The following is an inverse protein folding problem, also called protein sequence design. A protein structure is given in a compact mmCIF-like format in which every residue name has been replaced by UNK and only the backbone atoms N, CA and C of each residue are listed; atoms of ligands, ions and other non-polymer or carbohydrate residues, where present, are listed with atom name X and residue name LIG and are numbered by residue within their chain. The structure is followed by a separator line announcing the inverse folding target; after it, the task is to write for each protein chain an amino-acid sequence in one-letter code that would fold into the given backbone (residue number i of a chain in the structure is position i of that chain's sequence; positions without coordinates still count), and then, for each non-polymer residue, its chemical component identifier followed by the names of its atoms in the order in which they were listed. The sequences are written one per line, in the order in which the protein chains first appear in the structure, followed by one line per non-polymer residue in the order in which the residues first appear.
data_IF_270381657913
#
_entry.id   IF_270381657913
#
_cell.length_a   1.000
_cell.length_b   1.000
_cell.length_c   1.000
_cell.angle_alpha   90.00
_cell.angle_beta   90.00
_cell.angle_gamma   90.00
#
_symmetry.space_group_name_H-M   'P 1'
#
loop_
_entity.id
_entity.type
_entity.pdbx_description
1 polymer ?
#
# COMPACT_ATOMS: atom_id res chain seq x y z
N UNK A 1 -24.54 -5.45 -30.31
CA UNK A 1 -23.44 -5.06 -29.08
C UNK A 1 -23.70 -3.73 -28.40
N UNK A 2 -24.34 -3.03 -27.28
CA UNK A 2 -24.79 -1.90 -27.14
C UNK A 2 -23.85 -1.49 -26.28
N UNK A 3 -23.16 -0.38 -26.59
CA UNK A 3 -21.78 0.33 -26.21
C UNK A 3 -22.43 0.56 -24.52
N UNK A 4 -22.11 0.72 -23.41
CA UNK A 4 -22.56 0.66 -22.38
C UNK A 4 -22.72 2.48 -22.53
N UNK A 5 -24.03 3.31 -21.73
CA UNK A 5 -23.77 4.57 -21.71
C UNK A 5 -22.60 5.18 -20.48
N UNK A 6 -21.91 6.05 -20.94
CA UNK A 6 -20.78 6.63 -20.23
C UNK A 6 -21.77 7.47 -19.39
N UNK A 7 -21.84 7.68 -17.92
CA UNK A 7 -22.88 8.18 -17.27
C UNK A 7 -22.25 9.74 -17.33
N UNK A 8 -22.62 10.46 -17.89
CA UNK A 8 -22.45 12.09 -17.64
C UNK A 8 -21.78 12.36 -16.29
N UNK A 9 -20.49 12.73 -16.16
CA UNK A 9 -19.92 13.32 -15.19
C UNK A 9 -20.89 14.67 -14.11
N UNK A 10 -21.50 14.81 -12.97
CA UNK A 10 -21.91 15.28 -12.62
C UNK A 10 -20.86 16.72 -12.40
N UNK A 11 -20.76 17.90 -12.54
CA UNK A 11 -19.94 18.44 -12.47
C UNK A 11 -19.18 19.05 -11.59
N UNK A 12 -19.69 18.59 -10.04
CA UNK A 12 -19.04 19.08 -9.09
C UNK A 12 -18.51 17.51 -8.15
N UNK A 13 -18.35 16.48 -8.72
CA UNK A 13 -17.98 15.46 -8.08
C UNK A 13 -16.20 15.38 -8.05
N UNK A 14 -16.21 15.37 -6.74
CA UNK A 14 -14.40 14.71 -6.81
C UNK A 14 -14.08 13.67 -7.50
N UNK A 15 -13.18 13.89 -8.29
CA UNK A 15 -12.19 12.72 -9.10
C UNK A 15 -12.00 11.78 -8.48
N UNK A 16 -11.06 11.64 -6.84
CA UNK A 16 -11.19 10.71 -6.23
C UNK A 16 -12.61 9.70 -5.59
N UNK A 17 -13.84 10.56 -5.37
CA UNK A 17 -14.88 9.77 -5.19
C UNK A 17 -15.26 9.19 -6.34
N UNK A 18 -15.34 9.61 -7.29
CA UNK A 18 -15.99 9.26 -8.94
C UNK A 18 -14.93 7.90 -9.49
N UNK A 19 -13.66 7.81 -8.94
CA UNK A 19 -12.70 6.84 -9.44
C UNK A 19 -13.10 5.86 -8.17
N UNK A 20 -13.41 6.00 -7.30
CA UNK A 20 -13.67 5.02 -5.82
C UNK A 20 -15.31 4.21 -6.47
N UNK A 21 -15.92 5.24 -6.69
CA UNK A 21 -17.56 4.56 -7.10
C UNK A 21 -17.18 3.54 -8.53
N UNK A 22 -16.44 3.70 -9.41
CA UNK A 22 -16.50 2.75 -10.40
C UNK A 22 -16.12 1.53 -10.44
N UNK A 23 -16.90 0.77 -10.84
CA UNK A 23 -17.54 -0.65 -10.67
C UNK A 23 -16.17 -1.39 -11.70
N UNK A 24 -15.74 -2.52 -10.77
CA UNK A 24 -15.01 -3.00 -11.43
C UNK A 24 -14.85 -3.58 -12.80
N UNK A 25 -13.81 -3.47 -14.02
CA UNK A 25 -14.27 -4.20 -15.54
C UNK A 25 -12.86 -4.94 -16.04
N UNK A 26 -11.82 -4.99 -14.88
CA UNK A 26 -10.96 -6.04 -15.71
C UNK A 26 -10.83 -7.21 -14.47
N UNK A 27 -10.39 -8.36 -14.52
CA UNK A 27 -10.16 -9.48 -13.67
C UNK A 27 -9.40 -8.76 -12.55
N UNK A 28 -8.30 -8.19 -12.38
CA UNK A 28 -7.32 -7.00 -11.88
C UNK A 28 -8.10 -6.41 -10.71
N UNK A 29 -9.00 -5.90 -11.30
CA UNK A 29 -9.82 -5.01 -10.36
C UNK A 29 -10.54 -6.00 -9.45
N UNK A 30 -11.52 -6.79 -10.31
CA UNK A 30 -11.87 -7.84 -9.15
C UNK A 30 -11.31 -8.35 -8.17
N UNK A 31 -10.13 -8.52 -8.88
CA UNK A 31 -9.27 -9.63 -7.37
C UNK A 31 -8.74 -8.82 -6.47
N UNK A 32 -8.35 -7.06 -6.44
CA UNK A 32 -7.97 -5.90 -5.90
C UNK A 32 -9.27 -5.94 -4.88
N UNK A 33 -10.74 -5.74 -5.68
CA UNK A 33 -12.07 -5.82 -4.78
C UNK A 33 -12.30 -6.84 -3.98
N UNK A 34 -11.65 -8.24 -4.01
CA UNK A 34 -11.65 -9.56 -3.17
C UNK A 34 -10.92 -9.51 -2.37
N UNK A 35 -9.62 -8.38 -2.74
CA UNK A 35 -8.30 -8.51 -1.24
C UNK A 35 -9.26 -7.52 -0.76
N UNK A 36 -9.90 -6.83 -1.03
CA UNK A 36 -10.45 -5.60 0.02
C UNK A 36 -11.49 -6.18 0.98
N UNK A 37 -12.52 -6.78 0.42
CA UNK A 37 -13.40 -8.26 1.03
C UNK A 37 -12.43 -9.01 2.24
N UNK A 38 -12.21 -9.54 1.60
CA UNK A 38 -10.91 -10.49 3.16
C UNK A 38 -10.41 -9.89 3.98
N UNK A 39 -10.17 -8.17 3.52
CA UNK A 39 -9.41 -7.32 4.76
C UNK A 39 -10.86 -6.92 5.81
N UNK A 40 -11.70 -6.96 5.34
CA UNK A 40 -13.04 -6.60 5.99
C UNK A 40 -13.78 -8.20 6.78
N UNK A 41 -13.45 -8.95 6.36
CA UNK A 41 -13.70 -10.29 6.67
C UNK A 41 -12.60 -10.99 8.13
N UNK A 42 -11.16 -10.31 7.59
CA UNK A 42 -10.42 -10.64 8.58
C UNK A 42 -10.40 -9.92 10.06
N UNK A 43 -11.54 -8.47 9.83
CA UNK A 43 -11.57 -7.85 10.89
C UNK A 43 -12.66 -8.20 12.02
N UNK A 44 -13.65 -9.04 11.36
CA UNK A 44 -14.94 -9.71 11.74
C UNK A 44 -14.43 -10.97 12.63
N UNK A 45 -13.17 -11.65 11.93
CA UNK A 45 -12.61 -12.67 12.12
C UNK A 45 -11.68 -12.29 13.83
N UNK A 46 -10.70 -11.50 13.52
CA UNK A 46 -10.32 -11.04 14.60
C UNK A 46 -11.32 -10.15 15.87
N UNK A 47 -12.23 -9.55 15.87
CA UNK A 47 -13.40 -8.97 17.18
C UNK A 47 -13.70 -10.67 17.69
N UNK A 48 -13.85 -11.98 16.66
CA UNK A 48 -14.74 -13.06 17.56
C UNK A 48 -13.57 -13.60 18.00
N UNK A 49 -12.23 -14.03 17.41
CA UNK A 49 -11.25 -15.02 18.14
C UNK A 49 -9.90 -14.39 18.89
N UNK A 50 -9.89 -12.98 18.92
CA UNK A 50 -8.50 -12.52 18.83
C UNK A 50 -8.83 -11.36 19.62
N UNK A 51 -7.83 -10.12 20.38
CA UNK A 51 -8.27 -9.14 21.48
C UNK A 51 -7.92 -7.85 19.93
N UNK A 52 -8.15 -6.93 21.21
CA UNK A 52 -8.99 -5.59 20.61
C UNK A 52 -7.48 -5.11 19.93
N UNK A 53 -6.33 -5.52 20.21
CA UNK A 53 -4.88 -5.31 19.45
C UNK A 53 -4.92 -5.28 18.12
N UNK A 54 -5.18 -6.92 18.25
CA UNK A 54 -5.27 -7.47 16.72
C UNK A 54 -5.88 -7.03 16.19
N UNK A 55 -7.76 -6.53 16.95
CA UNK A 55 -8.85 -5.22 15.39
C UNK A 55 -8.45 -4.59 15.03
N UNK A 56 -7.86 -3.58 16.01
CA UNK A 56 -6.89 -2.42 15.59
C UNK A 56 -6.02 -2.33 14.46
N UNK A 57 -4.84 -3.25 14.43
CA UNK A 57 -3.65 -3.51 13.61
C UNK A 57 -5.08 -4.06 11.88
N UNK A 58 -5.59 -4.73 12.17
CA UNK A 58 -6.48 -4.93 10.98
C UNK A 58 -7.55 -3.87 10.28
N UNK A 59 -7.98 -3.18 11.26
CA UNK A 59 -8.32 -1.97 11.04
C UNK A 59 -8.14 -0.54 10.08
N UNK A 60 -6.26 -0.59 10.95
CA UNK A 60 -5.25 0.15 10.16
C UNK A 60 -4.73 -0.15 9.00
N UNK A 61 -4.89 -1.62 8.50
CA UNK A 61 -4.80 -2.48 7.38
C UNK A 61 -5.89 -2.09 6.70
N UNK A 62 -7.40 -1.81 7.06
CA UNK A 62 -8.36 -1.40 6.00
C UNK A 62 -8.15 -0.29 5.71
N UNK A 63 -7.51 0.90 6.18
CA UNK A 63 -7.54 1.97 5.47
C UNK A 63 -6.31 2.66 4.28
N UNK A 64 -5.60 0.98 4.85
CA UNK A 64 -4.39 1.18 3.64
C UNK A 64 -5.08 0.51 2.25
N UNK A 65 -6.12 -0.96 2.45
CA UNK A 65 -6.46 -1.55 1.23
C UNK A 65 -7.55 -0.46 0.36
N UNK A 66 -7.78 0.38 1.62
CA UNK A 66 -9.10 1.29 0.50
C UNK A 66 -7.87 2.23 -0.51
N UNK A 67 -7.21 2.59 0.27
CA UNK A 67 -6.46 3.95 -0.12
C UNK A 67 -6.05 3.72 -1.65
N UNK A 68 -5.34 2.66 -2.18
CA UNK A 68 -5.26 2.51 -3.56
C UNK A 68 -6.31 2.87 -4.62
N UNK A 69 -7.56 2.14 -4.29
CA UNK A 69 -8.76 2.50 -4.88
C UNK A 69 -9.33 4.07 -5.00
N UNK A 70 -9.18 4.66 -4.11
CA UNK A 70 -9.39 5.95 -4.26
C UNK A 70 -8.40 7.09 -5.09
N UNK A 71 -6.94 6.34 -5.39
CA UNK A 71 -5.86 6.47 -5.90
C UNK A 71 -5.99 6.32 -7.55
N UNK A 72 -7.40 5.01 -7.64
CA UNK A 72 -7.28 4.86 -9.23
C UNK A 72 -5.88 4.20 -9.41
N UNK A 73 -5.36 3.58 -8.39
CA UNK A 73 -3.86 2.75 -9.39
C UNK A 73 -3.64 1.54 -9.88
N UNK A 74 -2.87 1.01 -10.60
CA UNK A 74 -3.01 0.17 -11.86
C UNK A 74 -3.72 -1.53 -10.66
N UNK A 75 -4.47 -1.64 -11.22
CA UNK A 75 -4.81 -2.84 -10.32
C UNK A 75 -4.32 -4.28 -9.45
N UNK A 76 -2.94 -4.17 -10.49
CA UNK A 76 -2.08 -4.99 -9.98
C UNK A 76 -1.29 -4.70 -8.92
N UNK A 77 -1.18 -3.59 -8.71
CA UNK A 77 -0.43 -2.55 -8.13
C UNK A 77 -1.45 -2.44 -6.48
N UNK A 78 -2.75 -2.30 -6.66
CA UNK A 78 -3.49 -2.19 -5.97
C UNK A 78 -3.68 -3.51 -5.18
N UNK A 79 -4.12 -4.82 -6.23
CA UNK A 79 -3.59 -5.97 -5.62
C UNK A 79 -2.50 -6.63 -4.70
N UNK A 80 -1.55 -6.40 -4.94
CA UNK A 80 -0.28 -6.58 -4.82
C UNK A 80 -0.21 -5.70 -3.49
N UNK A 81 -0.27 -4.49 -2.81
CA UNK A 81 -0.42 -3.49 -1.69
C UNK A 81 -1.18 -3.93 -0.59
N UNK A 82 -2.22 -4.85 -1.28
CA UNK A 82 -3.20 -5.02 -0.54
C UNK A 82 -3.20 -6.29 0.36
N UNK A 83 -2.58 -7.23 -0.76
CA UNK A 83 -1.89 -8.43 -0.34
C UNK A 83 -0.81 -8.27 0.76
N UNK A 84 -0.04 -7.54 0.33
CA UNK A 84 1.23 -7.21 1.74
C UNK A 84 0.36 -6.94 2.68
N UNK A 85 -0.42 -5.89 2.83
CA UNK A 85 -0.77 -5.23 3.93
C UNK A 85 -1.69 -6.57 4.47
N UNK A 86 -2.46 -7.23 4.05
CA UNK A 86 -2.96 -8.35 4.95
C UNK A 86 -1.79 -9.50 5.79
N UNK A 87 -1.13 -9.58 4.50
CA UNK A 87 -0.35 -10.55 5.39
C UNK A 87 0.85 -10.16 6.25
N UNK A 88 1.18 -8.49 6.63
CA UNK A 88 1.89 -8.02 7.42
C UNK A 88 0.78 -8.19 8.91
N UNK A 89 -0.32 -7.61 8.46
CA UNK A 89 -1.54 -7.37 9.86
C UNK A 89 -1.68 -8.98 10.09
N UNK A 90 -2.15 -10.23 9.44
CA UNK A 90 -1.95 -11.27 9.65
C UNK A 90 -0.69 -11.72 10.89
N UNK A 91 0.50 -11.64 9.73
CA UNK A 91 2.23 -12.10 10.70
C UNK A 91 2.10 -11.42 11.85
N UNK A 92 1.18 -9.96 12.62
CA UNK A 92 1.13 -9.49 13.61
C UNK A 92 0.40 -10.62 14.47
N UNK A 93 -1.00 -10.13 13.90
CA UNK A 93 -2.05 -11.04 14.75
C UNK A 93 -1.84 -12.57 15.41
N UNK A 94 -0.49 -13.28 14.44
CA UNK A 94 -0.37 -14.30 14.40
C UNK A 94 0.67 -14.71 15.31
N UNK A 95 1.95 -13.64 15.46
CA UNK A 95 3.00 -13.67 16.36
C UNK A 95 4.10 -13.77 15.12
N UNK A 96 4.22 -13.44 14.05
CA UNK A 96 5.42 -14.39 13.52
C UNK A 96 6.20 -13.42 13.49
N UNK A 97 6.74 -12.05 13.34
CA UNK A 97 7.19 -11.61 13.90
C UNK A 97 8.28 -11.76 14.83
N UNK A 98 7.88 -12.26 16.20
CA UNK A 98 8.07 -12.87 17.32
C UNK A 98 8.80 -14.49 17.07
N UNK A 99 8.22 -15.14 16.40
CA UNK A 99 8.54 -16.07 15.59
C UNK A 99 9.76 -16.76 14.92
N UNK A 100 9.73 -15.88 13.75
CA UNK A 100 10.96 -15.49 12.55
C UNK A 100 11.44 -14.01 12.73
N UNK A 101 12.69 -14.10 13.52
CA UNK A 101 12.94 -12.43 13.75
C UNK A 101 14.04 -11.71 11.95
N UNK A 102 13.88 -12.78 10.48
CA UNK A 102 14.01 -12.14 9.66
C UNK A 102 12.82 -11.64 8.44
N UNK A 103 11.83 -12.19 9.55
CA UNK A 103 10.43 -12.18 8.33
C UNK A 103 9.95 -10.88 7.78
N UNK A 104 10.52 -9.89 9.53
CA UNK A 104 10.13 -8.58 9.22
C UNK A 104 10.80 -7.78 8.39
N UNK A 105 12.14 -7.67 8.64
CA UNK A 105 12.76 -7.32 6.98
C UNK A 105 11.92 -7.99 5.43
N UNK A 106 11.64 -8.98 5.96
CA UNK A 106 10.81 -8.91 4.25
C UNK A 106 9.65 -8.54 4.25
N UNK A 107 9.21 -8.29 5.24
CA UNK A 107 7.80 -7.08 5.16
C UNK A 107 8.06 -6.08 5.04
N UNK A 108 9.11 -5.27 6.03
CA UNK A 108 9.56 -4.50 5.44
C UNK A 108 10.28 -3.81 4.13
N UNK A 109 10.49 -4.71 3.46
CA UNK A 109 11.42 -4.81 1.29
C UNK A 109 9.96 -4.46 1.29
N UNK A 110 8.99 -5.54 1.25
CA UNK A 110 7.92 -5.51 -0.14
C UNK A 110 7.01 -4.52 0.69
N UNK A 111 6.47 -3.81 1.69
CA UNK A 111 5.64 -3.06 1.89
C UNK A 111 6.06 -1.12 1.77
N UNK A 112 7.28 -1.17 2.15
CA UNK A 112 7.88 0.47 2.02
C UNK A 112 7.70 0.28 0.29
N UNK A 113 8.30 -1.09 -0.74
CA UNK A 113 8.39 -0.82 -1.74
C UNK A 113 7.11 -0.39 -2.24
N UNK A 114 6.17 -0.97 -2.40
CA UNK A 114 4.87 -0.79 -2.44
C UNK A 114 4.16 0.74 -2.20
N UNK A 115 4.77 1.09 -1.18
CA UNK A 115 4.61 2.23 -0.05
C UNK A 115 4.86 3.56 -1.07
N UNK A 116 6.17 3.26 -1.28
CA UNK A 116 7.01 4.67 -2.41
C UNK A 116 6.55 4.35 -3.33
N UNK A 117 6.10 2.91 -4.35
CA UNK A 117 5.66 3.00 -5.95
C UNK A 117 4.36 4.06 -5.69
N UNK A 118 3.37 3.78 -4.61
CA UNK A 118 2.30 5.08 -4.24
C UNK A 118 2.60 6.15 -4.17
N UNK A 119 3.41 6.19 -3.50
CA UNK A 119 3.83 8.03 -3.39
C UNK A 119 4.31 8.60 -4.85
N UNK A 120 5.73 7.76 -5.36
CA UNK A 120 5.68 8.26 -6.31
C UNK A 120 4.80 8.84 -7.70
N UNK A 121 3.97 7.46 -7.85
CA UNK A 121 2.87 8.07 -8.39
C UNK A 121 1.66 9.13 -8.32
N UNK A 122 1.63 9.15 -6.95
CA UNK A 122 0.78 10.33 -6.56
C UNK A 122 1.57 11.32 -7.39
N UNK A 123 2.76 11.81 -6.60
CA UNK A 123 3.79 12.44 -6.63
C UNK A 123 3.90 13.13 -8.29
N UNK A 124 3.75 12.05 -9.10
CA UNK A 124 4.18 12.51 -10.20
C UNK A 124 2.31 13.11 -11.07
N UNK A 125 1.70 12.82 -10.71
CA UNK A 125 0.08 12.60 -10.92
C UNK A 125 0.02 13.91 -10.44
N UNK A 126 0.83 14.14 -9.08
CA UNK A 126 0.61 15.83 -9.02
C UNK A 126 1.58 17.25 -9.70
N UNK A 127 2.50 16.39 -10.45
CA UNK A 127 3.06 17.24 -11.47
C UNK A 127 4.68 17.32 -10.10
N UNK A 128 4.64 17.57 -9.30
CA UNK A 128 5.91 17.35 -8.30
C UNK A 128 7.13 16.77 -8.77
N UNK A 129 6.82 15.48 -9.16
CA UNK A 129 8.02 14.49 -9.77
C UNK A 129 7.76 14.24 -11.38
N UNK A 130 8.90 13.81 -11.77
CA UNK A 130 8.94 13.28 -13.67
C UNK A 130 7.94 12.52 -13.78
N UNK A 131 7.18 12.42 -14.62
CA UNK A 131 6.20 11.34 -14.90
C UNK A 131 6.69 10.13 -15.66
N UNK A 132 6.20 8.87 -15.01
CA UNK A 132 7.05 7.28 -15.48
C UNK A 132 5.80 6.55 -16.23
N UNK A 133 5.64 6.29 -17.35
CA UNK A 133 4.20 5.73 -17.38
C UNK A 133 4.27 5.01 -18.49
N UNK A 134 3.90 3.43 -18.31
CA UNK A 134 4.29 2.71 -18.85
C UNK A 134 5.94 2.94 -19.40
N UNK A 135 6.53 2.14 -21.18
CA UNK A 135 7.43 1.87 -20.76
C UNK A 135 8.79 3.81 -21.42
N UNK A 136 7.56 4.92 -21.33
CA UNK A 136 8.13 6.53 -21.31
C UNK A 136 8.47 6.53 -20.14
N UNK A 137 9.43 7.42 -19.74
CA UNK A 137 10.02 8.51 -18.81
C UNK A 137 11.55 7.76 -18.00
N UNK A 138 12.21 8.64 -17.40
CA UNK A 138 13.47 7.92 -16.82
C UNK A 138 13.51 7.66 -15.60
N UNK A 139 13.96 6.17 -15.58
CA UNK A 139 13.71 5.74 -14.27
C UNK A 139 14.71 5.96 -13.06
N UNK A 140 15.71 6.88 -13.60
CA UNK A 140 16.87 6.99 -12.60
C UNK A 140 16.12 7.94 -11.75
N UNK A 141 15.45 9.05 -11.98
CA UNK A 141 14.78 9.97 -10.68
C UNK A 141 13.81 9.13 -10.25
N UNK A 142 12.99 8.09 -10.61
CA UNK A 142 11.97 7.02 -10.17
C UNK A 142 12.83 6.00 -8.93
N UNK A 143 14.21 5.78 -9.65
CA UNK A 143 14.49 4.66 -8.25
C UNK A 143 15.14 5.42 -7.36
N UNK A 144 15.90 6.85 -7.02
CA UNK A 144 16.10 7.82 -6.31
C UNK A 144 14.99 8.59 -5.43
N UNK A 145 13.85 8.43 -6.00
CA UNK A 145 12.45 9.47 -5.18
C UNK A 145 11.94 8.36 -4.77
N UNK A 146 11.83 6.85 -5.28
CA UNK A 146 10.93 6.04 -4.41
C UNK A 146 12.07 5.58 -2.98
N UNK A 147 13.47 5.51 -3.26
CA UNK A 147 14.46 5.63 -1.99
C UNK A 147 13.88 6.66 -0.74
N UNK A 148 13.88 7.87 -1.38
CA UNK A 148 13.37 8.95 -0.46
C UNK A 148 12.16 8.69 0.12
N UNK A 149 10.95 8.75 -0.59
CA UNK A 149 9.72 8.27 -0.21
C UNK A 149 9.71 7.22 0.63
N UNK A 150 10.50 5.87 0.67
CA UNK A 150 10.39 5.01 1.09
C UNK A 150 11.04 4.88 2.60
N UNK A 151 12.47 5.51 2.68
CA UNK A 151 12.89 6.09 3.79
C UNK A 151 11.95 7.13 4.50
N UNK A 152 11.33 8.05 3.95
CA UNK A 152 10.55 8.99 4.82
C UNK A 152 9.82 7.89 5.13
N UNK A 153 9.05 7.24 4.68
CA UNK A 153 7.83 6.45 5.28
C UNK A 153 7.86 5.58 5.75
N UNK A 154 9.10 5.17 5.88
CA UNK A 154 9.92 4.01 6.83
C UNK A 154 9.84 4.44 7.85
N UNK A 155 10.92 5.82 8.51
CA UNK A 155 10.84 6.68 9.43
C UNK A 155 9.57 6.67 10.29
N UNK A 156 8.36 7.07 9.45
CA UNK A 156 6.88 7.20 9.83
C UNK A 156 6.03 6.02 10.74
N UNK A 157 6.71 4.81 9.82
CA UNK A 157 6.20 3.30 10.42
C UNK A 157 6.98 3.38 11.69
N UNK A 158 8.25 3.72 12.00
CA UNK A 158 9.24 3.76 13.06
C UNK A 158 8.88 4.05 14.28
N UNK A 159 8.30 5.44 14.18
CA UNK A 159 7.51 6.22 15.00
C UNK A 159 6.50 5.18 15.37
N UNK A 160 5.39 4.77 14.37
CA UNK A 160 4.64 4.37 14.82
C UNK A 160 4.51 3.06 15.55
N UNK A 161 5.74 2.56 15.15
CA UNK A 161 6.15 0.89 16.13
C UNK A 161 6.89 1.63 17.79
N UNK A 162 7.60 2.46 17.77
CA UNK A 162 7.75 3.14 19.20
C UNK A 162 6.17 3.62 19.83
N UNK A 163 5.27 4.21 19.08
CA UNK A 163 4.35 4.92 19.76
C UNK A 163 3.65 3.41 20.51
N UNK A 164 3.51 2.64 19.39
CA UNK A 164 2.67 1.29 19.56
C UNK A 164 3.16 0.91 20.54
N UNK A 165 4.44 0.69 20.99
CA UNK A 165 4.94 -0.30 21.77
C UNK A 165 5.00 0.95 23.69
N UNK A 166 5.35 1.62 23.56
CA UNK A 166 5.12 3.03 24.48
C UNK A 166 3.71 2.95 25.35
N UNK A 167 2.45 3.04 24.12
CA UNK A 167 1.29 3.32 24.95
C UNK A 167 0.45 2.53 24.65
N UNK A 168 0.45 1.41 23.53
CA UNK A 168 -1.01 0.27 23.32
C UNK A 168 -0.08 -0.39 23.83
N UNK A 169 0.82 -1.80 23.39
CA UNK A 169 1.27 -2.84 23.76
C UNK A 169 2.44 -2.67 23.65
N UNK A 170 3.49 -3.32 24.79
CA UNK A 170 5.25 -3.10 25.20
C UNK A 170 5.37 -4.96 24.74
N UNK A 171 4.81 -5.24 23.80
CA UNK A 171 5.11 -6.99 22.97
C UNK A 171 5.42 -6.10 21.78
N UNK A 172 4.83 -5.16 21.56
CA UNK A 172 5.61 -4.58 19.80
C UNK A 172 7.06 -4.34 20.11
N UNK A 173 7.81 -4.74 19.16
CA UNK A 173 9.36 -4.66 19.54
C UNK A 173 9.52 -3.43 18.63
N UNK A 174 10.79 -3.13 19.62
CA UNK A 174 11.56 -1.64 19.06
C UNK A 174 12.84 -2.13 19.51
N UNK A 175 14.01 -1.84 18.72
CA UNK A 175 15.09 -1.97 19.07
C UNK A 175 16.16 -0.76 18.28
N UNK A 176 17.47 -0.53 18.47
CA UNK A 176 18.23 0.29 17.28
C UNK A 176 18.69 -0.42 16.32
N UNK A 177 19.31 -1.83 16.73
CA UNK A 177 19.63 -2.51 15.36
C UNK A 177 17.92 -3.05 14.33
N UNK A 178 17.49 -3.03 14.86
CA UNK A 178 15.95 -3.49 14.25
C UNK A 178 15.47 -2.37 13.41
N UNK A 179 15.36 -1.50 14.15
CA UNK A 179 14.86 -0.41 13.43
C UNK A 179 15.74 0.57 11.86
N UNK A 180 17.16 -0.07 12.27
CA UNK A 180 18.09 0.24 11.05
C UNK A 180 17.79 -0.90 10.26
N UNK A 181 17.91 -2.42 10.54
CA UNK A 181 17.61 -3.12 9.81
C UNK A 181 16.52 -2.85 8.81
N UNK A 182 15.24 -2.30 9.19
CA UNK A 182 14.15 -2.28 8.90
C UNK A 182 13.99 -1.15 7.71
N UNK A 183 14.84 0.13 8.02
CA UNK A 183 15.23 1.54 7.54
C UNK A 183 15.53 0.72 5.94
N UNK A 184 17.03 0.14 6.30
CA UNK A 184 17.82 -0.58 5.37
C UNK A 184 16.81 -1.30 4.36
N UNK A 185 16.34 -2.37 4.84
CA UNK A 185 15.16 -3.18 3.67
C UNK A 185 14.71 -2.75 3.44
N UNK A 186 13.78 -1.46 4.11
CA UNK A 186 12.38 -1.03 3.08
C UNK A 186 13.09 0.35 2.45
N UNK A 187 14.79 0.50 2.39
CA UNK A 187 15.22 1.42 1.18
C UNK A 187 15.20 0.62 0.19
N UNK A 188 16.16 -0.74 0.21
CA UNK A 188 16.43 -1.90 -0.83
C UNK A 188 15.40 -2.11 -1.89
N UNK A 189 13.94 -2.09 -1.17
CA UNK A 189 12.33 -2.55 -1.13
C UNK A 189 11.57 -1.51 -2.49
N UNK A 190 12.01 -0.20 -1.43
CA UNK A 190 11.92 1.14 -2.31
C UNK A 190 12.87 1.20 -3.68
N UNK A 191 13.86 1.23 -3.66
CA UNK A 191 14.96 0.94 -4.90
C UNK A 191 14.61 -0.20 -6.11
N UNK A 192 14.20 -0.97 -5.71
CA UNK A 192 13.17 -1.90 -6.45
C UNK A 192 12.19 -1.29 -6.70
N UNK A 193 10.92 -1.29 -6.28
CA UNK A 193 9.91 -0.55 -6.44
C UNK A 193 9.71 0.60 -7.47
N UNK A 194 10.69 1.13 -7.40
CA UNK A 194 11.32 2.34 -8.47
C UNK A 194 12.18 1.89 -9.82
N UNK A 195 12.84 1.02 -9.65
CA UNK A 195 13.57 0.24 -10.78
C UNK A 195 11.73 -0.47 -11.65
N UNK A 196 11.19 -1.10 -10.87
CA UNK A 196 9.69 -1.54 -11.84
C UNK A 196 8.46 -0.44 -12.10
N UNK A 197 9.11 0.71 -12.03
CA UNK A 197 7.88 1.95 -11.99
C UNK A 197 7.18 2.35 -13.29
N UNK A 198 7.73 1.41 -14.53
CA UNK A 198 7.12 1.18 -15.32
C UNK A 198 6.07 0.30 -15.47
N UNK A 199 6.22 -0.96 -14.94
CA UNK A 199 5.22 -2.03 -14.99
C UNK A 199 4.23 -1.73 -13.72
N UNK A 200 4.43 -0.43 -12.58
CA UNK A 200 3.62 -0.44 -11.30
C UNK A 200 2.50 1.18 -12.17
N UNK A 201 3.35 1.92 -12.71
CA UNK A 201 2.40 3.06 -13.55
C UNK A 201 2.05 2.88 -15.14
N UNK A 202 1.85 1.10 -15.59
CA UNK A 202 1.00 1.27 -16.55
C UNK A 202 -0.66 0.87 -16.28
N UNK A 203 -1.17 0.84 -17.41
CA UNK A 203 -2.47 0.87 -17.61
C UNK A 203 -3.43 1.29 -15.87
N UNK A 204 -4.03 2.67 -16.03
CA UNK A 204 -4.41 3.00 -14.40
C UNK A 204 -5.94 3.21 -15.14
N UNK A 205 -6.70 3.25 -13.61
CA UNK A 205 -8.10 3.14 -13.54
C UNK A 205 -8.78 4.54 -13.05
N UNK A 206 -8.30 5.68 -13.46
CA UNK A 206 -8.48 6.96 -13.07
C UNK A 206 -9.41 7.77 -13.70
N UNK A 207 -10.81 7.75 -13.30
CA UNK A 207 -11.77 8.82 -14.32
C UNK A 207 -11.23 10.08 -14.78
N UNK A 208 -11.47 10.12 -15.68
CA UNK A 208 -11.24 11.66 -16.27
C UNK A 208 -9.46 12.14 -16.28
N UNK A 209 -8.96 11.47 -16.56
CA UNK A 209 -7.17 11.86 -16.79
C UNK A 209 -6.92 11.95 -18.30
#
# INVERSE_FOLDING_TARGET
MTRPAVRARPENEPVLISTFMEPPRTRGEWFADAVRALGAVSIVAAMIGWDLVDVAVLALAAIGLVLPRFLGIRPALDATFGLALLVASWSSVLGLYQAWASWDLVVHFVLNGLVAAVAYIVAARAGVVPTVAGDRGPLAPAIVLCACFGLSMGVVWEWGEWAGHRFVDPSIFVGYEDTLGDLAAGAAGSIAAGALMRFWSAKSRVVGG
#
